data_IF_379841575369
#
_entry.id   IF_379841575369
#
_cell.length_a   1.000
_cell.length_b   1.000
_cell.length_c   1.000
_cell.angle_alpha   90.00
_cell.angle_beta   90.00
_cell.angle_gamma   90.00
#
_symmetry.space_group_name_H-M   'P 1'
#
loop_
_entity.id
_entity.type
_entity.pdbx_description
1 polymer ?
#
# COMPACT_ATOMS: atom_id res chain seq x y z
N UNK A 1 -3.88 11.99 -70.11
CA UNK A 1 -4.33 12.80 -70.56
C UNK A 1 -5.56 12.41 -70.28
N UNK A 2 -6.61 13.69 -69.63
CA UNK A 2 -7.73 13.71 -69.20
C UNK A 2 -9.23 13.23 -69.92
N UNK A 3 -10.13 12.40 -68.93
CA UNK A 3 -10.92 12.75 -68.60
C UNK A 3 -12.44 12.28 -68.82
N UNK A 4 -12.93 11.36 -68.43
CA UNK A 4 -14.29 11.74 -67.43
C UNK A 4 -15.31 11.84 -68.11
N UNK A 5 -16.85 11.01 -68.42
CA UNK A 5 -18.03 11.11 -68.02
C UNK A 5 -18.98 10.08 -68.54
N UNK A 6 -19.33 9.33 -67.75
CA UNK A 6 -20.60 9.50 -66.84
C UNK A 6 -22.03 9.58 -68.10
N UNK A 7 -23.16 8.66 -68.15
CA UNK A 7 -23.47 7.86 -67.51
C UNK A 7 -24.22 6.62 -67.63
N UNK A 8 -24.50 5.23 -66.96
CA UNK A 8 -26.09 5.48 -67.30
C UNK A 8 -26.82 4.24 -65.93
N UNK A 9 -27.66 4.32 -65.01
CA UNK A 9 -28.62 3.77 -63.91
C UNK A 9 -28.34 2.65 -64.08
N UNK A 10 -27.99 1.95 -62.82
CA UNK A 10 -28.61 0.11 -62.60
C UNK A 10 -29.32 0.44 -61.48
N UNK A 11 -30.45 -0.41 -60.80
CA UNK A 11 -31.46 -0.09 -60.46
C UNK A 11 -31.79 -0.56 -58.70
N UNK A 12 -32.20 0.07 -57.94
CA UNK A 12 -32.28 -0.08 -56.45
C UNK A 12 -33.62 -1.45 -56.86
N UNK A 13 -32.93 -2.29 -56.02
CA UNK A 13 -34.32 -3.78 -55.29
C UNK A 13 -33.96 -4.05 -54.69
N UNK A 14 -34.58 -3.61 -53.26
CA UNK A 14 -34.46 -3.93 -52.00
C UNK A 14 -34.80 -5.43 -51.75
N UNK A 15 -33.67 -5.89 -51.26
CA UNK A 15 -34.09 -6.84 -49.64
C UNK A 15 -32.85 -7.17 -49.11
N UNK A 16 -32.12 -7.01 -48.35
CA UNK A 16 -31.05 -7.68 -47.57
C UNK A 16 -30.70 -6.64 -46.09
N UNK A 17 -32.18 -6.53 -45.50
CA UNK A 17 -32.28 -5.90 -44.16
C UNK A 17 -33.15 -7.07 -43.24
N UNK A 18 -32.21 -8.11 -42.69
CA UNK A 18 -32.60 -8.80 -42.18
C UNK A 18 -31.42 -9.77 -41.45
N UNK A 19 -30.57 -8.97 -41.00
CA UNK A 19 -29.61 -9.86 -39.93
C UNK A 19 -28.55 -8.75 -39.14
N UNK A 20 -29.34 -7.82 -38.48
CA UNK A 20 -28.87 -7.60 -37.18
C UNK A 20 -29.33 -7.78 -36.30
N UNK A 21 -29.63 -9.24 -36.52
CA UNK A 21 -29.85 -10.30 -34.66
C UNK A 21 -29.12 -9.33 -34.03
N UNK A 22 -29.71 -9.12 -32.57
CA UNK A 22 -28.45 -8.47 -31.53
C UNK A 22 -27.90 -9.91 -31.34
N UNK A 23 -26.25 -9.12 -31.53
CA UNK A 23 -25.38 -10.11 -30.79
C UNK A 23 -25.19 -9.85 -29.40
N UNK A 24 -26.06 -10.42 -28.69
CA UNK A 24 -25.90 -10.02 -27.37
C UNK A 24 -24.52 -10.83 -27.70
N UNK A 25 -23.71 -10.39 -28.04
CA UNK A 25 -22.42 -10.75 -27.99
C UNK A 25 -21.79 -10.98 -26.54
N UNK A 26 -21.03 -12.42 -26.54
CA UNK A 26 -20.16 -12.33 -25.18
C UNK A 26 -18.84 -11.16 -25.62
N UNK A 27 -19.07 -10.59 -24.56
CA UNK A 27 -18.31 -9.01 -24.19
C UNK A 27 -17.37 -9.51 -22.63
N UNK A 28 -16.35 -8.97 -23.66
CA UNK A 28 -15.03 -8.89 -22.05
C UNK A 28 -14.60 -7.38 -23.20
N UNK A 29 -15.02 -6.63 -21.90
CA UNK A 29 -14.00 -5.22 -22.24
C UNK A 29 -13.33 -4.60 -20.58
N UNK A 30 -12.63 -3.77 -21.03
CA UNK A 30 -12.25 -3.20 -19.81
C UNK A 30 -12.05 -1.42 -19.89
N UNK A 31 -12.31 -0.84 -18.84
CA UNK A 31 -12.52 0.23 -19.15
C UNK A 31 -11.23 1.26 -19.32
N UNK A 32 -10.06 0.86 -19.47
CA UNK A 32 -8.42 0.99 -19.87
C UNK A 32 -7.55 -0.02 -19.87
N UNK A 33 -6.59 -0.19 -20.80
CA UNK A 33 -5.97 -1.24 -21.23
C UNK A 33 -4.08 -0.69 -20.25
N UNK A 34 -4.18 0.14 -19.94
CA UNK A 34 -3.12 0.27 -18.79
C UNK A 34 -3.86 1.15 -17.39
N UNK A 35 -3.74 0.42 -16.68
CA UNK A 35 -4.45 0.96 -14.78
C UNK A 35 -2.54 1.14 -14.20
N UNK A 36 -2.79 2.43 -13.50
CA UNK A 36 -1.99 3.59 -12.44
C UNK A 36 -2.87 2.52 -10.79
N UNK A 37 -1.40 3.11 -10.18
CA UNK A 37 -1.05 2.67 -8.58
C UNK A 37 -2.47 3.49 -8.21
N UNK A 38 -3.20 3.43 -7.12
CA UNK A 38 -4.45 3.63 -6.27
C UNK A 38 -4.14 3.22 -4.91
N UNK A 39 -3.72 3.75 -4.09
CA UNK A 39 -3.18 3.41 -2.99
C UNK A 39 -2.27 2.01 -2.80
N UNK A 40 -2.38 1.03 -2.52
CA UNK A 40 -1.35 -0.15 -2.78
C UNK A 40 -2.00 -1.20 -3.82
N UNK A 41 -3.12 -0.48 -4.32
CA UNK A 41 -3.43 -1.49 -5.81
C UNK A 41 -3.70 -1.06 -6.60
N UNK A 42 -4.25 -1.37 -7.93
CA UNK A 42 -4.25 -0.90 -9.28
C UNK A 42 -5.86 -1.50 -9.26
N UNK A 43 -7.06 -0.87 -9.67
CA UNK A 43 -8.56 -0.93 -9.63
C UNK A 43 -8.48 -1.68 -11.00
N UNK A 44 -8.67 -2.82 -11.37
CA UNK A 44 -9.13 -3.19 -12.73
C UNK A 44 -10.88 -3.16 -12.90
N UNK A 45 -11.66 -2.04 -13.72
CA UNK A 45 -13.04 -2.31 -13.79
C UNK A 45 -12.93 -2.68 -15.52
N UNK A 46 -14.21 -3.79 -15.43
CA UNK A 46 -14.61 -3.33 -17.30
C UNK A 46 -15.96 -4.14 -17.28
N UNK A 47 -16.28 -4.66 -17.95
CA UNK A 47 -17.72 -5.67 -18.43
C UNK A 47 -17.78 -7.07 -18.67
N UNK A 48 -18.57 -7.61 -18.39
CA UNK A 48 -18.68 -9.07 -18.82
C UNK A 48 -19.81 -9.59 -19.30
N UNK A 49 -20.21 -10.42 -19.90
CA UNK A 49 -21.52 -11.37 -20.17
C UNK A 49 -21.64 -12.53 -19.63
N UNK A 50 -20.52 -13.05 -19.48
CA UNK A 50 -20.33 -13.81 -18.14
C UNK A 50 -20.42 -13.65 -16.90
N UNK A 51 -21.05 -14.54 -16.34
CA UNK A 51 -21.66 -14.80 -14.64
C UNK A 51 -20.28 -14.72 -14.02
N UNK A 52 -19.31 -15.20 -14.51
CA UNK A 52 -17.97 -14.60 -13.75
C UNK A 52 -17.06 -14.21 -14.44
N UNK A 53 -15.29 -13.61 -14.24
CA UNK A 53 -14.46 -13.41 -14.51
C UNK A 53 -13.28 -14.33 -13.66
N UNK A 54 -11.86 -15.08 -14.43
CA UNK A 54 -11.01 -15.04 -13.96
C UNK A 54 -10.02 -14.52 -14.10
N UNK A 55 -9.10 -13.59 -13.36
CA UNK A 55 -7.54 -12.99 -13.87
C UNK A 55 -6.62 -13.86 -13.09
N UNK A 56 -5.77 -13.51 -14.07
CA UNK A 56 -4.58 -13.86 -13.11
C UNK A 56 -3.15 -12.67 -13.24
N UNK A 57 -2.40 -12.17 -12.40
CA UNK A 57 -1.39 -11.27 -12.36
C UNK A 57 -0.51 -12.00 -11.75
N UNK A 58 0.90 -11.39 -11.52
CA UNK A 58 1.98 -11.95 -10.78
C UNK A 58 1.91 -12.34 -9.62
N UNK A 59 1.85 -12.08 -9.06
CA UNK A 59 1.36 -12.59 -7.43
C UNK A 59 0.20 -13.01 -6.79
N UNK A 60 -0.88 -13.16 -8.02
CA UNK A 60 -2.47 -13.05 -7.36
C UNK A 60 -3.09 -13.55 -8.85
N UNK A 61 -4.14 -14.55 -8.31
CA UNK A 61 -4.93 -15.06 -9.42
C UNK A 61 -6.60 -14.81 -8.39
N UNK A 62 -7.64 -15.15 -8.98
CA UNK A 62 -8.75 -15.41 -8.49
C UNK A 62 -9.96 -15.36 -9.41
N UNK A 63 -11.33 -15.53 -8.95
CA UNK A 63 -12.06 -15.13 -9.50
C UNK A 63 -13.11 -14.18 -8.61
N UNK A 64 -14.15 -13.70 -9.87
CA UNK A 64 -14.99 -12.77 -9.84
C UNK A 64 -16.31 -12.70 -10.00
N UNK A 65 -16.89 -12.45 -9.41
CA UNK A 65 -18.19 -12.69 -9.90
C UNK A 65 -18.87 -10.92 -10.55
N UNK A 66 -19.33 -11.36 -11.57
CA UNK A 66 -20.09 -9.72 -12.70
C UNK A 66 -21.44 -10.21 -11.84
N UNK A 67 -21.87 -8.12 -11.66
CA UNK A 67 -22.61 -7.54 -11.01
C UNK A 67 -23.15 -6.39 -12.59
N UNK A 68 -24.39 -6.96 -12.52
CA UNK A 68 -25.47 -6.12 -13.98
C UNK A 68 -24.23 -6.30 -14.75
N UNK A 69 -23.63 -7.28 -15.49
CA UNK A 69 -22.69 -6.94 -16.64
C UNK A 69 -21.36 -6.25 -16.31
N UNK A 70 -21.00 -5.94 -14.83
CA UNK A 70 -20.06 -5.14 -14.71
C UNK A 70 -19.11 -5.92 -13.71
N UNK A 71 -17.79 -6.10 -13.77
CA UNK A 71 -17.20 -6.16 -12.75
C UNK A 71 -15.98 -5.36 -12.31
N UNK A 72 -15.51 -5.53 -10.88
CA UNK A 72 -14.00 -4.74 -10.45
C UNK A 72 -13.31 -5.64 -9.66
N UNK A 73 -11.83 -5.28 -9.70
CA UNK A 73 -10.87 -5.69 -8.77
C UNK A 73 -9.56 -5.92 -8.61
N UNK A 74 -9.12 -5.52 -7.46
CA UNK A 74 -7.67 -5.32 -7.36
C UNK A 74 -6.97 -6.02 -7.34
N UNK A 75 -5.68 -5.45 -7.81
CA UNK A 75 -4.70 -6.31 -8.27
C UNK A 75 -3.40 -5.40 -7.55
N UNK A 76 -2.27 -6.19 -6.62
CA UNK A 76 -1.26 -5.36 -5.89
C UNK A 76 -0.76 -4.81 -6.84
N UNK A 77 0.32 -3.80 -6.53
CA UNK A 77 0.98 -3.17 -7.18
C UNK A 77 2.84 -3.53 -7.20
N UNK A 78 3.22 -3.41 -8.04
CA UNK A 78 4.57 -4.24 -8.06
C UNK A 78 5.97 -3.18 -8.50
N UNK A 79 7.59 -3.25 -8.06
CA UNK A 79 8.25 -2.77 -8.71
C UNK A 79 7.99 -2.73 -9.89
N UNK A 80 8.04 -3.87 -10.70
CA UNK A 80 7.54 -4.20 -12.19
C UNK A 80 6.56 -3.61 -12.65
N UNK A 81 6.76 -3.43 -13.98
CA UNK A 81 4.90 -3.38 -14.64
C UNK A 81 4.96 -4.90 -14.61
N UNK A 82 3.40 -4.95 -14.88
CA UNK A 82 3.13 -6.69 -14.72
C UNK A 82 1.85 -6.72 -15.71
N UNK A 83 1.72 -7.71 -15.94
CA UNK A 83 0.41 -7.97 -17.04
C UNK A 83 -0.89 -8.77 -16.35
N UNK A 84 -2.04 -8.36 -16.66
CA UNK A 84 -3.20 -9.18 -15.87
C UNK A 84 -4.13 -9.40 -17.16
N UNK A 85 -4.04 -11.07 -16.69
CA UNK A 85 -5.10 -11.85 -17.70
C UNK A 85 -6.46 -11.64 -17.43
N UNK A 86 -7.49 -11.42 -18.00
CA UNK A 86 -8.57 -11.73 -17.12
C UNK A 86 -9.36 -12.47 -18.31
N UNK A 87 -10.21 -13.75 -18.30
CA UNK A 87 -10.95 -14.55 -19.12
C UNK A 87 -12.35 -14.52 -18.36
N UNK A 88 -13.43 -14.85 -19.75
CA UNK A 88 -14.86 -14.67 -19.43
C UNK A 88 -15.10 -15.31 -20.31
N UNK A 89 -15.28 -16.98 -19.95
CA UNK A 89 -15.66 -18.11 -20.83
C UNK A 89 -14.56 -18.29 -21.55
N UNK A 90 -14.53 -18.21 -22.91
CA UNK A 90 -13.35 -18.31 -24.05
C UNK A 90 -12.76 -16.74 -24.26
N UNK A 91 -13.81 -16.04 -23.79
CA UNK A 91 -12.90 -14.82 -23.93
C UNK A 91 -11.64 -14.52 -23.32
N UNK A 92 -10.81 -13.63 -23.55
CA UNK A 92 -9.08 -13.51 -23.18
C UNK A 92 -9.21 -12.03 -23.28
N UNK A 93 -8.58 -11.36 -22.01
CA UNK A 93 -7.99 -9.66 -22.18
C UNK A 93 -6.95 -9.67 -21.26
N UNK A 94 -6.15 -9.15 -22.04
CA UNK A 94 -5.06 -8.66 -21.34
C UNK A 94 -4.88 -7.41 -20.79
N UNK A 95 -4.53 -6.94 -19.40
CA UNK A 95 -3.93 -5.00 -19.40
C UNK A 95 -2.78 -5.31 -19.10
N UNK A 96 -2.40 -3.90 -18.60
CA UNK A 96 -1.17 -3.60 -18.22
C UNK A 96 -1.31 -2.70 -16.98
N UNK A 97 -0.81 -2.71 -15.86
CA UNK A 97 -0.64 -2.35 -14.59
C UNK A 97 0.54 -1.86 -14.69
N UNK A 98 1.03 -0.56 -14.32
CA UNK A 98 2.10 0.21 -14.09
C UNK A 98 2.96 -0.48 -13.29
N UNK A 99 4.29 0.09 -12.60
CA UNK A 99 5.09 -0.57 -11.80
C UNK A 99 5.11 0.84 -11.12
N UNK A 100 5.24 0.64 -9.80
CA UNK A 100 4.89 2.39 -8.88
C UNK A 100 6.79 1.95 -7.86
N UNK A 101 7.41 3.13 -7.94
CA UNK A 101 8.54 3.12 -7.01
C UNK A 101 8.01 2.54 -5.40
N UNK A 102 8.76 1.93 -5.16
CA UNK A 102 8.87 1.06 -3.36
C UNK A 102 9.39 2.44 -2.75
N UNK A 103 8.44 2.28 -1.45
CA UNK A 103 8.69 2.73 -0.30
C UNK A 103 10.53 2.81 0.25
N UNK A 104 10.71 2.02 0.45
CA UNK A 104 12.21 0.91 0.97
C UNK A 104 12.06 -0.60 0.51
N UNK A 105 13.40 -0.94 1.20
CA UNK A 105 13.38 -2.62 1.71
C UNK A 105 12.10 -3.24 2.75
N UNK A 106 11.75 -4.09 3.05
CA UNK A 106 10.48 -4.20 3.46
C UNK A 106 10.99 -4.57 4.85
N UNK A 107 12.25 -5.45 5.20
CA UNK A 107 12.57 -5.95 6.40
C UNK A 107 13.74 -4.34 6.95
N UNK A 108 14.15 -3.78 6.32
CA UNK A 108 15.06 -2.47 6.76
C UNK A 108 13.92 -1.74 7.41
N UNK A 109 12.51 -1.13 6.74
CA UNK A 109 11.09 -0.77 7.27
C UNK A 109 10.77 -1.26 8.41
N UNK A 110 10.70 -2.46 8.92
CA UNK A 110 10.11 -3.22 9.68
C UNK A 110 10.99 -3.54 11.00
N UNK A 111 12.22 -2.76 10.62
CA UNK A 111 13.50 -3.31 11.94
C UNK A 111 13.29 -1.78 12.54
N UNK A 112 13.33 -0.76 11.44
CA UNK A 112 13.26 0.81 11.69
C UNK A 112 11.90 0.72 12.38
N UNK A 113 10.89 0.93 12.14
CA UNK A 113 9.41 0.33 12.95
C UNK A 113 9.26 0.00 14.11
N UNK A 114 9.93 -1.11 14.36
CA UNK A 114 9.57 -2.45 16.07
C UNK A 114 10.53 -1.65 16.66
N UNK A 115 12.09 -1.18 16.45
CA UNK A 115 12.82 -0.91 17.30
C UNK A 115 11.86 0.60 17.52
N UNK A 116 11.75 1.46 16.88
CA UNK A 116 11.50 3.18 17.41
C UNK A 116 9.80 2.57 18.40
N UNK A 117 8.97 1.22 18.42
CA UNK A 117 7.97 0.97 18.92
C UNK A 117 9.01 0.06 19.94
N UNK A 118 9.58 -0.32 20.35
CA UNK A 118 10.20 -1.10 21.28
C UNK A 118 10.80 0.35 22.71
N UNK A 119 11.61 1.17 21.69
CA UNK A 119 12.12 2.27 22.57
C UNK A 119 10.91 3.40 22.95
N UNK A 120 9.76 3.32 22.52
CA UNK A 120 9.07 4.28 22.85
C UNK A 120 8.09 3.62 23.92
N UNK A 121 8.70 2.08 24.14
CA UNK A 121 7.62 1.57 25.81
C UNK A 121 8.57 1.92 26.66
N UNK A 122 9.47 1.73 26.42
CA UNK A 122 10.48 2.20 27.66
C UNK A 122 10.93 3.43 28.43
N UNK A 123 11.09 4.01 29.59
CA UNK A 123 11.32 5.08 30.57
C UNK A 123 12.46 5.94 29.36
N UNK A 124 12.04 7.19 29.92
CA UNK A 124 13.25 8.70 29.30
C UNK A 124 14.69 7.84 29.36
N UNK A 125 15.04 7.64 30.82
CA UNK A 125 16.42 7.26 31.37
C UNK A 125 16.54 5.86 30.74
N UNK A 126 16.25 5.10 30.14
CA UNK A 126 16.23 3.42 29.46
C UNK A 126 16.22 3.99 27.76
N UNK A 127 15.39 4.87 27.57
CA UNK A 127 15.45 5.52 26.34
C UNK A 127 16.99 5.99 26.10
N UNK A 128 17.27 7.15 26.69
CA UNK A 128 18.84 7.67 27.21
C UNK A 128 19.68 6.64 26.84
N UNK A 129 19.53 5.41 27.57
CA UNK A 129 21.05 4.46 27.84
C UNK A 129 21.20 4.03 26.41
N UNK A 130 20.00 3.60 25.53
CA UNK A 130 19.39 2.73 24.44
C UNK A 130 20.31 3.11 23.26
N UNK A 131 19.93 4.90 23.49
CA UNK A 131 20.13 5.98 22.04
C UNK A 131 21.50 6.28 22.47
N UNK A 132 21.70 6.64 23.41
CA UNK A 132 23.92 6.90 23.48
C UNK A 132 24.45 5.88 23.65
N UNK A 133 24.42 4.76 23.47
CA UNK A 133 25.08 3.34 23.36
C UNK A 133 25.37 2.99 21.74
N UNK A 134 26.71 3.22 21.39
CA UNK A 134 27.32 3.02 20.29
C UNK A 134 27.84 1.50 20.62
N UNK A 135 27.53 0.82 19.89
CA UNK A 135 28.33 -0.61 19.99
C UNK A 135 29.79 -0.76 19.22
N UNK A 136 30.58 -1.09 19.87
CA UNK A 136 32.04 -0.95 19.43
C UNK A 136 32.38 -1.35 18.58
N UNK A 137 33.45 -0.91 17.68
CA UNK A 137 33.53 -1.87 16.60
C UNK A 137 35.07 -2.86 16.73
N UNK A 138 35.04 -3.48 15.64
CA UNK A 138 36.19 -4.79 15.99
C UNK A 138 37.59 -3.61 16.65
N UNK A 139 37.54 -2.98 15.50
CA UNK A 139 38.84 -1.75 15.92
C UNK A 139 38.82 -1.02 16.52
N UNK A 140 37.38 -0.57 17.32
CA UNK A 140 37.91 0.37 18.85
C UNK A 140 37.64 -0.65 19.44
N UNK A 141 37.49 -2.08 20.07
CA UNK A 141 38.19 -2.83 20.94
C UNK A 141 38.82 -3.51 21.00
N UNK A 142 39.86 -3.29 19.85
CA UNK A 142 41.14 -3.71 19.91
C UNK A 142 42.19 -3.06 20.57
N UNK A 143 41.60 -1.45 20.54
CA UNK A 143 42.31 -0.30 21.29
C UNK A 143 42.13 -0.15 22.73
N UNK A 144 41.49 -0.75 23.45
CA UNK A 144 40.61 -0.74 24.48
C UNK A 144 41.36 -1.41 25.66
N UNK A 145 41.72 -0.57 26.40
CA UNK A 145 41.88 -1.71 27.81
C UNK A 145 40.74 -3.15 28.03
N UNK A 146 41.17 -3.72 28.86
CA UNK A 146 40.54 -5.06 29.25
C UNK A 146 39.01 -4.13 30.54
N UNK A 147 40.14 -3.10 31.06
CA UNK A 147 38.34 -2.77 31.95
C UNK A 147 37.72 -1.78 31.32
N UNK A 148 37.97 -1.17 29.98
CA UNK A 148 36.46 -0.39 29.17
C UNK A 148 36.12 -1.65 28.39
N UNK A 149 36.56 -2.89 28.10
CA UNK A 149 36.46 -3.86 27.33
C UNK A 149 34.70 -4.20 28.28
N UNK A 150 35.38 -4.22 29.61
CA UNK A 150 34.19 -5.30 30.05
C UNK A 150 33.59 -4.27 30.32
N UNK A 151 32.99 -2.70 30.46
CA UNK A 151 32.50 -1.96 30.76
C UNK A 151 31.38 -1.96 29.66
N UNK A 152 32.28 -1.80 28.53
CA UNK A 152 31.33 -2.04 27.12
C UNK A 152 30.60 -3.11 27.58
N UNK A 153 30.85 -4.00 26.96
CA UNK A 153 30.15 -5.64 27.52
C UNK A 153 29.22 -5.36 28.26
N UNK A 154 29.07 -4.71 29.34
CA UNK A 154 28.08 -4.95 30.88
C UNK A 154 27.24 -3.72 29.70
N UNK A 155 27.22 -3.03 29.53
CA UNK A 155 26.71 -1.64 28.68
C UNK A 155 25.65 -2.36 27.68
N UNK A 156 26.92 -3.10 27.09
CA UNK A 156 25.64 -3.83 25.58
C UNK A 156 24.47 -5.14 26.58
N UNK A 157 25.21 -5.88 27.01
CA UNK A 157 24.07 -6.44 27.46
C UNK A 157 22.77 -6.10 28.60
N UNK A 158 23.12 -4.62 28.83
CA UNK A 158 22.21 -3.91 29.53
C UNK A 158 21.43 -3.22 28.52
N UNK A 159 21.55 -3.00 27.28
CA UNK A 159 21.38 -2.77 26.04
C UNK A 159 20.48 -3.82 25.74
N UNK A 160 20.68 -4.80 25.64
CA UNK A 160 20.42 -5.78 24.99
C UNK A 160 19.01 -6.43 25.89
N UNK A 161 19.34 -6.53 27.52
CA UNK A 161 18.20 -6.69 28.24
C UNK A 161 16.80 -5.73 27.96
N UNK A 162 17.53 -3.95 27.98
CA UNK A 162 16.18 -3.27 27.94
C UNK A 162 15.73 -3.65 26.31
N UNK A 163 16.06 -3.83 25.69
CA UNK A 163 15.65 -4.18 24.23
C UNK A 163 14.58 -5.22 23.80
N UNK A 164 15.55 -6.40 24.48
CA UNK A 164 14.54 -7.64 24.54
C UNK A 164 13.20 -7.76 25.64
N UNK A 165 13.27 -6.77 26.74
CA UNK A 165 11.60 -6.83 27.36
C UNK A 165 11.27 -5.80 26.60
N UNK A 166 11.66 -4.62 26.27
CA UNK A 166 10.92 -3.63 25.25
C UNK A 166 10.05 -4.75 23.93
N UNK A 167 10.86 -4.88 23.66
CA UNK A 167 10.59 -5.91 22.13
C UNK A 167 9.31 -7.01 22.70
N UNK A 168 9.55 -7.65 23.64
CA UNK A 168 8.49 -8.62 24.06
C UNK A 168 7.60 -8.03 24.14
N UNK A 169 7.53 -6.95 25.24
CA UNK A 169 6.27 -5.85 25.86
C UNK A 169 5.45 -5.11 24.36
N UNK A 170 5.98 -5.08 23.64
CA UNK A 170 5.50 -4.64 22.34
C UNK A 170 5.07 -5.61 21.23
N UNK A 171 5.21 -6.61 21.51
CA UNK A 171 5.32 -7.76 20.39
C UNK A 171 3.95 -7.37 19.32
N UNK A 172 2.85 -7.16 20.01
CA UNK A 172 1.72 -6.92 19.39
C UNK A 172 1.71 -5.71 18.40
N UNK A 173 2.61 -5.11 18.54
CA UNK A 173 2.35 -4.03 18.29
C UNK A 173 3.40 -3.64 16.60
N UNK A 174 4.55 -4.66 16.80
CA UNK A 174 5.32 -5.04 15.40
C UNK A 174 4.51 -5.83 14.63
N UNK A 175 5.68 -4.71 13.47
CA UNK A 175 6.03 -5.94 12.28
C UNK A 175 6.42 -6.84 11.92
N UNK A 176 6.04 -7.49 11.21
CA UNK A 176 6.51 -9.12 11.14
C UNK A 176 7.77 -9.07 10.31
N UNK A 177 8.83 -9.27 10.47
CA UNK A 177 10.18 -9.56 10.06
C UNK A 177 9.70 -9.81 8.33
N UNK A 178 9.19 -10.25 7.86
CA UNK A 178 8.77 -11.59 6.73
C UNK A 178 7.22 -11.29 6.28
N UNK A 179 6.81 -11.02 4.59
CA UNK A 179 5.82 -11.33 4.67
C UNK A 179 5.41 -11.27 2.48
N UNK A 180 4.62 -12.51 3.06
CA UNK A 180 4.69 -13.05 0.95
C UNK A 180 4.44 -11.82 0.54
N UNK A 181 4.33 -11.96 -1.17
CA UNK A 181 4.06 -11.13 -1.80
C UNK A 181 2.38 -10.77 -1.51
N UNK A 182 2.20 -9.45 -1.91
CA UNK A 182 1.04 -8.68 -2.46
C UNK A 182 0.71 -8.33 -0.86
N UNK A 183 -0.93 -7.83 -0.72
CA UNK A 183 -1.31 -7.23 0.62
C UNK A 183 -1.34 -7.72 1.37
N UNK A 184 -1.10 -7.86 2.50
CA UNK A 184 -0.99 -8.60 3.61
C UNK A 184 -1.35 -7.74 4.83
N UNK A 185 -2.60 -8.08 5.97
CA UNK A 185 -2.32 -7.62 7.07
C UNK A 185 -1.30 -7.92 8.08
N UNK A 186 -0.13 -6.61 8.20
CA UNK A 186 1.13 -6.91 9.04
C UNK A 186 0.75 -6.93 10.70
N UNK A 187 -0.19 -6.27 11.53
CA UNK A 187 -0.32 -5.54 12.35
C UNK A 187 -2.24 -5.44 13.14
N UNK A 188 -2.31 -5.54 13.87
CA UNK A 188 -3.46 -5.15 14.15
C UNK A 188 -3.37 -5.27 15.71
N UNK A 189 -3.27 -3.83 16.40
CA UNK A 189 -3.37 -3.41 17.68
C UNK A 189 -4.47 -2.69 18.19
N UNK A 190 -5.31 -3.27 19.15
CA UNK A 190 -6.55 -1.88 19.76
C UNK A 190 -7.23 -1.64 18.50
N UNK A 191 -7.82 -0.82 17.71
CA UNK A 191 -8.48 0.11 16.77
C UNK A 191 -7.63 0.58 15.76
N UNK A 192 -6.23 -0.01 15.66
CA UNK A 192 -5.27 0.44 14.44
C UNK A 192 -5.03 -1.03 14.16
N UNK A 193 -5.50 -0.81 12.75
CA UNK A 193 -4.88 -2.18 11.81
C UNK A 193 -3.83 -1.74 10.76
N UNK A 194 -2.85 -2.43 10.47
CA UNK A 194 -2.08 -1.95 9.32
C UNK A 194 -2.07 -2.90 7.89
N UNK A 195 -2.10 -2.61 7.05
CA UNK A 195 -1.15 -3.53 5.92
C UNK A 195 -0.38 -3.08 4.89
N UNK A 196 0.18 -3.83 5.02
CA UNK A 196 1.44 -3.57 3.77
C UNK A 196 1.10 -4.32 2.47
N UNK A 197 1.83 -3.97 1.34
CA UNK A 197 1.91 -4.25 0.33
C UNK A 197 3.71 -5.12 -0.11
N UNK A 198 3.95 -5.90 -0.21
CA UNK A 198 5.40 -6.10 -0.77
C UNK A 198 5.62 -7.03 -1.99
N UNK A 199 6.89 -6.64 -2.74
CA UNK A 199 7.30 -7.47 -3.62
C UNK A 199 7.95 -7.92 -3.50
N UNK A 200 8.45 -8.63 -3.59
CA UNK A 200 9.66 -9.62 -2.94
C UNK A 200 10.45 -9.10 -1.85
N UNK A 201 11.43 -8.08 -2.12
CA UNK A 201 11.74 -7.07 -1.03
C UNK A 201 11.60 -6.05 -0.49
N UNK A 202 10.89 -5.43 -1.93
CA UNK A 202 10.28 -4.22 -1.71
C UNK A 202 8.83 -3.99 -1.27
N UNK A 203 8.85 -3.03 0.14
CA UNK A 203 7.97 -2.60 0.91
C UNK A 203 7.19 -1.69 -0.60
N UNK A 204 5.57 -2.13 -1.12
CA UNK A 204 5.15 -0.78 -2.48
C UNK A 204 4.35 0.11 -1.88
N UNK A 205 3.55 -0.06 0.14
CA UNK A 205 3.09 0.86 0.35
C UNK A 205 2.86 0.03 1.51
N UNK A 206 1.87 1.23 2.69
CA UNK A 206 1.36 0.68 4.01
C UNK A 206 0.12 1.11 4.04
N UNK A 207 -1.19 0.70 4.17
CA UNK A 207 -2.70 1.48 4.51
C UNK A 207 -2.39 1.30 5.85
N UNK A 208 -2.72 1.96 6.66
CA UNK A 208 -3.42 2.08 7.66
C UNK A 208 -5.10 2.53 7.95
N UNK A 209 -5.50 1.56 9.10
CA UNK A 209 -7.14 1.46 8.90
C UNK A 209 -7.28 2.01 10.37
N UNK A 210 -8.48 2.80 10.77
CA UNK A 210 -9.20 3.22 11.91
C UNK A 210 -10.42 3.11 11.87
N UNK A 211 -11.03 3.12 12.64
CA UNK A 211 -12.80 3.38 13.15
C UNK A 211 -12.61 5.22 12.97
N UNK A 212 -13.45 5.50 12.40
CA UNK A 212 -13.87 7.28 12.58
C UNK A 212 -14.71 7.19 13.79
N UNK A 213 -15.14 6.77 14.74
CA UNK A 213 -15.24 6.85 15.60
C UNK A 213 -14.35 6.78 16.66
N UNK A 214 -13.30 6.23 16.55
CA UNK A 214 -12.07 5.76 17.52
C UNK A 214 -11.28 7.61 17.48
N UNK A 215 -11.18 8.16 16.61
CA UNK A 215 -11.04 9.77 16.39
C UNK A 215 -11.34 10.80 17.43
N UNK A 216 -12.40 10.12 17.94
CA UNK A 216 -13.22 10.98 19.48
C UNK A 216 -12.15 10.56 20.94
N UNK A 217 -11.96 9.38 20.48
CA UNK A 217 -10.63 8.76 22.18
C UNK A 217 -9.76 9.57 22.24
N UNK A 218 -9.37 10.41 23.03
CA UNK A 218 -7.96 10.71 22.97
C UNK A 218 -6.83 9.58 23.05
N UNK A 219 -6.87 8.19 23.47
CA UNK A 219 -5.66 7.29 23.73
C UNK A 219 -5.76 6.76 21.70
N UNK A 220 -7.16 6.50 21.44
CA UNK A 220 -7.11 6.22 20.10
C UNK A 220 -6.53 6.96 19.17
N UNK A 221 -6.97 8.06 19.17
CA UNK A 221 -6.00 9.20 18.32
C UNK A 221 -4.79 9.40 18.94
N UNK A 222 -4.17 9.61 19.52
CA UNK A 222 -3.02 9.34 20.37
C UNK A 222 -2.11 8.31 19.19
N UNK A 223 -3.05 6.59 19.85
CA UNK A 223 -2.29 5.62 18.95
C UNK A 223 -2.14 5.71 17.76
N UNK A 224 -3.67 6.09 16.93
CA UNK A 224 -3.14 6.74 15.32
C UNK A 224 -1.78 7.69 14.85
N UNK A 225 -1.80 8.73 15.32
CA UNK A 225 -0.75 9.78 15.44
C UNK A 225 0.67 9.22 15.73
N UNK A 226 1.01 8.20 16.62
CA UNK A 226 1.77 7.41 17.04
C UNK A 226 1.99 6.65 15.58
N UNK A 227 1.21 5.75 15.18
CA UNK A 227 1.42 4.86 14.54
C UNK A 227 1.88 5.21 13.04
N UNK A 228 0.96 6.69 12.70
CA UNK A 228 1.52 6.75 11.65
C UNK A 228 2.83 7.40 11.27
N UNK A 229 2.71 8.43 12.67
CA UNK A 229 4.27 8.72 12.63
C UNK A 229 5.60 7.64 12.42
N UNK A 230 5.13 6.97 13.21
CA UNK A 230 6.48 5.62 12.89
C UNK A 230 6.68 5.00 11.43
N UNK A 231 5.15 4.77 10.98
CA UNK A 231 5.19 4.07 9.42
C UNK A 231 5.80 5.37 8.50
N UNK A 232 5.43 6.33 8.90
CA UNK A 232 6.32 7.36 7.65
C UNK A 232 7.59 7.56 7.88
N UNK A 233 7.66 7.85 9.22
CA UNK A 233 9.68 7.85 9.36
C UNK A 233 10.08 6.21 9.06
N UNK A 234 9.97 5.17 9.02
CA UNK A 234 9.92 3.99 8.65
C UNK A 234 10.18 3.81 7.33
N UNK A 235 9.19 4.56 6.22
CA UNK A 235 9.11 5.12 4.86
C UNK A 235 10.17 6.03 4.45
N UNK A 236 11.09 6.80 5.34
CA UNK A 236 12.08 7.64 4.69
C UNK A 236 11.23 9.09 4.79
N UNK A 237 9.68 9.33 5.71
CA UNK A 237 9.19 10.51 5.51
C UNK A 237 9.58 11.16 6.98
N UNK A 238 9.31 12.44 7.36
CA UNK A 238 9.41 13.47 8.30
C UNK A 238 8.44 13.97 8.93
N UNK A 239 8.14 12.96 10.32
CA UNK A 239 7.08 12.68 11.14
C UNK A 239 6.86 13.94 11.62
N UNK A 240 7.68 15.33 12.02
CA UNK A 240 6.95 16.24 12.02
C UNK A 240 5.96 17.02 11.11
N UNK A 241 6.79 17.16 10.13
CA UNK A 241 6.37 17.53 8.72
C UNK A 241 4.79 16.54 8.68
N UNK A 242 4.83 15.36 8.31
CA UNK A 242 3.30 14.73 8.29
C UNK A 242 2.68 15.23 9.26
N UNK A 243 2.80 15.05 10.94
CA UNK A 243 2.17 15.49 11.47
C UNK A 243 1.41 16.73 11.60
N UNK A 244 2.14 17.53 11.44
CA UNK A 244 1.83 19.00 11.10
C UNK A 244 0.70 19.36 9.87
N UNK A 245 1.11 18.67 8.86
CA UNK A 245 0.20 19.00 8.00
C UNK A 245 -0.64 17.84 7.41
N UNK A 246 -0.99 16.67 8.55
CA UNK A 246 -2.14 16.01 9.09
C UNK A 246 -2.99 16.90 9.54
N UNK A 247 -2.54 17.59 10.98
CA UNK A 247 -2.92 18.25 11.68
C UNK A 247 -4.24 19.26 11.02
N UNK A 248 -3.61 20.02 10.00
CA UNK A 248 -3.65 21.54 9.03
C UNK A 248 -4.67 20.72 8.34
N UNK A 249 -4.72 19.68 7.35
CA UNK A 249 -5.58 18.91 6.42
C UNK A 249 -6.77 18.35 7.49
N UNK A 250 -6.87 17.93 8.65
CA UNK A 250 -7.90 17.59 9.07
C UNK A 250 -8.64 18.72 9.52
N UNK A 251 -8.03 19.88 10.13
CA UNK A 251 -9.12 21.07 10.44
C UNK A 251 -9.64 21.71 8.87
N UNK A 252 -8.61 21.89 8.02
CA UNK A 252 -9.48 22.43 6.61
C UNK A 252 -10.42 21.47 6.09
N UNK A 253 -10.66 20.09 6.57
CA UNK A 253 -11.61 19.30 5.69
C UNK A 253 -13.43 19.89 5.89
N UNK A 254 -13.90 19.70 5.31
CA UNK A 254 -15.36 19.98 5.13
C UNK A 254 -16.17 18.24 5.46
N UNK A 255 -17.09 18.78 6.18
CA UNK A 255 -17.98 17.27 6.24
C UNK A 255 -18.28 16.17 5.25
N UNK A 256 -18.71 16.90 4.11
CA UNK A 256 -18.63 16.24 2.58
C UNK A 256 -17.76 15.40 2.18
N UNK A 257 -16.04 16.12 2.82
CA UNK A 257 -14.92 15.68 2.15
C UNK A 257 -14.82 14.05 2.25
N UNK A 258 -14.69 13.35 1.08
CA UNK A 258 -14.69 11.82 1.40
C UNK A 258 -12.81 11.58 2.02
N UNK A 259 -12.24 12.39 0.75
CA UNK A 259 -10.43 12.57 0.43
C UNK A 259 -10.04 13.94 1.68
N UNK A 260 -8.50 13.70 1.57
CA UNK A 260 -8.11 15.06 1.87
C UNK A 260 -7.09 15.55 1.22
N UNK A 261 -6.82 16.75 0.65
CA UNK A 261 -5.30 16.75 0.10
C UNK A 261 -3.86 15.75 0.36
N UNK A 262 -2.99 15.24 -0.42
CA UNK A 262 -2.17 14.52 -0.29
C UNK A 262 -0.90 14.88 0.51
N UNK A 263 -0.57 14.56 1.35
CA UNK A 263 0.75 15.41 2.20
C UNK A 263 2.02 14.54 1.54
N UNK A 264 2.57 15.65 1.33
CA UNK A 264 4.06 15.11 1.29
C UNK A 264 5.57 14.95 1.86
N UNK A 265 6.26 14.12 1.94
CA UNK A 265 7.29 14.48 2.59
C UNK A 265 8.36 13.64 2.20
N UNK A 266 9.91 14.07 1.33
CA UNK A 266 10.93 12.84 0.94
C UNK A 266 10.51 12.31 -0.32
N UNK A 267 9.22 12.19 -0.68
CA UNK A 267 9.00 11.46 -1.85
C UNK A 267 8.12 10.75 -1.23
N UNK A 268 7.87 10.55 0.11
CA UNK A 268 6.48 9.88 0.42
C UNK A 268 5.19 10.71 0.65
N UNK A 269 4.25 9.88 0.09
CA UNK A 269 2.71 10.39 -0.02
C UNK A 269 2.01 9.72 0.88
N UNK A 270 1.16 10.47 2.03
CA UNK A 270 -0.31 9.75 2.43
C UNK A 270 -1.29 10.62 2.03
N UNK A 271 -1.91 9.87 1.30
CA UNK A 271 -3.80 9.96 0.88
C UNK A 271 -4.69 9.33 1.90
N UNK A 272 -5.82 9.99 2.34
CA UNK A 272 -6.29 9.94 3.38
C UNK A 272 -8.05 9.65 2.74
N UNK A 273 -8.50 8.40 2.86
CA UNK A 273 -9.67 8.13 2.17
C UNK A 273 -11.05 7.94 3.31
N UNK A 274 -11.82 8.63 3.63
CA UNK A 274 -12.69 8.51 4.40
C UNK A 274 -13.54 7.48 3.90
N UNK A 275 -14.40 6.86 4.63
CA UNK A 275 -15.58 6.03 4.82
C UNK A 275 -16.34 6.65 5.60
N UNK A 276 -17.99 5.77 5.58
CA UNK A 276 -19.22 5.71 7.03
C UNK A 276 -18.05 5.20 8.02
N UNK A 277 -17.48 4.46 8.19
CA UNK A 277 -16.90 3.43 9.29
C UNK A 277 -15.74 3.40 9.49
N UNK A 278 -14.70 3.78 8.33
CA UNK A 278 -12.99 3.91 8.48
C UNK A 278 -12.50 4.92 7.88
N UNK A 279 -11.67 5.69 8.04
CA UNK A 279 -10.43 5.98 7.89
C UNK A 279 -9.04 5.25 6.78
N UNK A 280 -8.83 5.58 5.96
CA UNK A 280 -7.90 4.95 5.55
C UNK A 280 -6.76 5.45 5.16
N UNK A 281 -5.21 5.26 5.24
CA UNK A 281 -4.46 6.47 5.35
C UNK A 281 -3.48 5.53 4.43
N UNK A 282 -3.17 5.74 2.80
CA UNK A 282 -2.60 4.99 2.36
C UNK A 282 -0.89 5.42 1.99
N UNK A 283 0.28 4.97 2.66
CA UNK A 283 1.31 5.61 2.33
C UNK A 283 2.18 5.25 1.25
N UNK A 284 2.81 5.52 0.07
CA UNK A 284 3.40 5.46 -1.08
C UNK A 284 4.33 6.39 -1.60
N UNK A 285 5.04 6.02 -2.31
CA UNK A 285 5.77 6.78 -3.31
C UNK A 285 5.10 7.84 -4.29
#
# INVERSE_FOLDING_TARGET
MISLMKKILTAISALALSMVLVACGNKLTTTKSTYHQSGMVAVIKGEASSKHIHYRAANQQGTKKVNSGTFAFSVPITASKQRVRITAGDLKRTVTVTAATPLADYQQAANKYNMAVALSSLTTAQQKQVTSFKAPTKASLATMTPAEQASTMQAAATVKALMTKATNATKSQQLPSHVSDGVHQVMKHGVVRVRANVDGKHLMGYTMIIPVKAMKNKADAKQFGTTLALLGTSAGANAKTVMKKFAKETKDQRDSQTTMKTIKSNGVKFNVGFSTSDIYVYITK
#
